data_IF_925497542129
#
_entry.id   IF_925497542129
#
_cell.length_a   1.000
_cell.length_b   1.000
_cell.length_c   1.000
_cell.angle_alpha   90.00
_cell.angle_beta   90.00
_cell.angle_gamma   90.00
#
_symmetry.space_group_name_H-M   'P 1'
#
loop_
_entity.id
_entity.type
_entity.pdbx_description
1 polymer ?
#
# COMPACT_ATOMS: atom_id res chain seq x y z
N UNK A 1 25.69 27.74 11.48
CA UNK A 1 24.65 28.01 10.91
C UNK A 1 24.20 27.31 9.73
N UNK A 2 25.51 26.73 9.11
CA UNK A 2 25.45 25.92 7.86
C UNK A 2 24.95 24.38 8.38
N UNK A 3 25.15 23.82 9.73
CA UNK A 3 24.57 22.19 9.82
C UNK A 3 23.25 22.42 9.95
N UNK A 4 22.38 23.45 10.29
CA UNK A 4 20.34 23.53 10.45
C UNK A 4 20.03 23.73 9.12
N UNK A 5 20.75 24.21 8.24
CA UNK A 5 20.18 24.63 6.69
C UNK A 5 20.19 23.22 6.02
N UNK A 6 21.29 22.13 6.18
CA UNK A 6 21.24 20.76 5.62
C UNK A 6 20.07 19.72 6.08
N UNK A 7 20.13 19.67 7.68
CA UNK A 7 19.50 19.22 7.78
C UNK A 7 18.06 19.40 7.38
N UNK A 8 17.26 20.65 7.51
CA UNK A 8 16.05 21.27 7.13
C UNK A 8 15.75 20.87 5.63
N UNK A 9 16.57 20.68 5.06
CA UNK A 9 16.67 20.44 3.67
C UNK A 9 16.09 18.50 3.62
N UNK A 10 16.99 17.82 4.16
CA UNK A 10 17.00 16.61 4.31
C UNK A 10 15.70 15.68 5.06
N UNK A 11 15.08 16.90 6.00
CA UNK A 11 13.67 16.85 6.31
C UNK A 11 12.90 17.12 5.28
N UNK A 12 13.07 17.95 4.41
CA UNK A 12 11.77 18.23 3.50
C UNK A 12 11.69 17.25 2.49
N UNK A 13 13.06 16.63 2.00
CA UNK A 13 13.42 15.66 1.35
C UNK A 13 13.04 14.34 1.34
N UNK A 14 12.81 13.44 3.14
CA UNK A 14 11.96 12.92 3.25
C UNK A 14 10.88 12.70 3.27
N UNK A 15 10.30 13.81 3.97
CA UNK A 15 8.74 14.16 3.75
C UNK A 15 8.20 13.99 2.68
N UNK A 16 8.76 14.59 1.51
CA UNK A 16 8.01 14.79 0.41
C UNK A 16 8.34 12.97 -0.45
N UNK A 17 9.31 12.25 0.04
CA UNK A 17 9.40 10.70 -0.33
C UNK A 17 8.43 10.33 -0.29
N UNK A 18 7.88 10.40 1.60
CA UNK A 18 6.93 9.73 1.92
C UNK A 18 5.85 10.09 1.31
N UNK A 19 5.70 11.06 1.32
CA UNK A 19 4.66 11.76 0.80
C UNK A 19 3.89 10.94 -0.55
N UNK A 20 5.23 10.82 -1.78
CA UNK A 20 5.34 10.02 -2.39
C UNK A 20 4.58 8.57 -2.39
N UNK A 21 5.11 7.96 -1.18
CA UNK A 21 5.27 6.51 -1.18
C UNK A 21 3.70 6.32 -1.02
N UNK A 22 3.13 7.35 0.29
CA UNK A 22 1.56 6.86 0.52
C UNK A 22 0.41 7.45 -1.05
N UNK A 23 0.95 8.11 -1.71
CA UNK A 23 0.21 8.16 -2.84
C UNK A 23 0.31 6.78 -3.68
N UNK A 24 1.33 6.33 -3.61
CA UNK A 24 2.06 4.81 -4.43
C UNK A 24 0.44 3.68 -3.77
N UNK A 25 1.00 3.97 -2.34
CA UNK A 25 0.34 2.65 -2.05
C UNK A 25 -1.49 2.68 -1.99
N UNK A 26 -1.75 4.05 -2.16
CA UNK A 26 -3.29 4.45 -2.05
C UNK A 26 -3.25 4.16 -3.42
N UNK A 27 -2.64 4.38 -4.47
CA UNK A 27 -3.29 3.81 -5.84
C UNK A 27 -2.74 2.20 -5.75
N UNK A 28 -1.85 1.34 -5.61
CA UNK A 28 -2.00 0.24 -5.49
C UNK A 28 -2.59 -0.77 -4.48
N UNK A 29 -3.09 -0.63 -3.78
CA UNK A 29 -4.19 -0.35 -2.61
C UNK A 29 -5.58 -0.46 -3.63
N UNK A 30 -5.95 1.02 -4.39
CA UNK A 30 -7.30 1.32 -5.01
C UNK A 30 -7.46 -0.46 -6.53
N UNK A 31 -6.01 -0.26 -6.79
CA UNK A 31 -5.96 -0.87 -8.14
C UNK A 31 -6.35 -2.42 -7.44
N UNK A 32 -5.76 -3.30 -6.17
CA UNK A 32 -6.09 -4.23 -5.58
C UNK A 32 -7.46 -4.77 -5.54
N UNK A 33 -8.57 -3.87 -4.97
CA UNK A 33 -9.53 -3.69 -4.41
C UNK A 33 -10.39 -3.95 -5.55
N UNK A 34 -10.12 -3.33 -6.89
CA UNK A 34 -10.66 -3.45 -8.22
C UNK A 34 -10.74 -4.98 -8.64
N UNK A 35 -9.37 -5.77 -8.48
CA UNK A 35 -9.03 -6.87 -8.73
C UNK A 35 -9.88 -7.58 -7.65
N UNK A 36 -10.01 -7.42 -6.48
CA UNK A 36 -10.91 -8.16 -5.69
C UNK A 36 -12.46 -8.30 -5.85
N UNK A 37 -12.80 -7.09 -6.57
CA UNK A 37 -14.15 -7.22 -7.43
C UNK A 37 -14.37 -7.80 -8.88
N UNK A 38 -13.16 -7.87 -9.51
CA UNK A 38 -13.40 -8.83 -10.78
C UNK A 38 -13.43 -10.34 -10.16
N UNK A 39 -12.74 -10.25 -8.74
CA UNK A 39 -12.92 -11.92 -8.97
C UNK A 39 -13.99 -12.62 -7.95
N UNK A 40 -15.01 -11.05 -6.84
CA UNK A 40 -16.27 -11.23 -7.14
C UNK A 40 -17.39 -11.74 -8.11
N UNK A 41 -17.01 -11.01 -9.35
CA UNK A 41 -17.94 -11.08 -10.32
C UNK A 41 -17.51 -12.53 -10.57
N UNK A 42 -16.37 -13.20 -10.95
CA UNK A 42 -15.87 -13.95 -11.81
C UNK A 42 -16.46 -15.21 -10.88
N UNK A 43 -16.11 -15.23 -9.19
CA UNK A 43 -17.14 -16.32 -8.70
C UNK A 43 -18.57 -16.16 -9.02
N UNK A 44 -19.66 -15.23 -8.90
CA UNK A 44 -20.84 -15.48 -9.14
C UNK A 44 -21.24 -16.18 -10.91
N UNK A 45 -20.58 -16.45 -11.39
CA UNK A 45 -20.60 -17.51 -12.72
C UNK A 45 -20.99 -18.76 -12.03
N UNK A 46 -22.17 -19.18 -12.53
CA UNK A 46 -23.05 -20.25 -11.95
C UNK A 46 -22.44 -21.17 -12.71
N UNK A 47 -20.99 -20.97 -13.74
CA UNK A 47 -20.88 -22.36 -14.30
C UNK A 47 -19.54 -22.70 -13.80
N UNK A 48 -18.78 -21.95 -12.84
CA UNK A 48 -17.35 -22.46 -12.19
C UNK A 48 -17.63 -24.51 -11.55
N UNK A 49 -16.55 -25.18 -12.08
CA UNK A 49 -16.36 -26.02 -10.81
C UNK A 49 -15.82 -25.84 -9.83
N UNK A 50 -16.27 -27.14 -8.69
CA UNK A 50 -15.99 -26.69 -7.13
C UNK A 50 -13.93 -26.14 -7.68
N UNK A 51 -13.29 -26.75 -7.93
CA UNK A 51 -12.30 -26.64 -8.27
C UNK A 51 -12.01 -24.92 -8.53
N UNK A 52 -12.28 -24.49 -9.77
CA UNK A 52 -12.57 -23.03 -10.15
C UNK A 52 -12.99 -22.42 -9.03
N UNK A 53 -13.58 -22.15 -8.50
CA UNK A 53 -14.09 -21.39 -7.29
C UNK A 53 -13.08 -21.67 -6.19
N UNK A 54 -12.55 -22.28 -5.25
CA UNK A 54 -11.64 -23.14 -5.01
C UNK A 54 -10.15 -22.10 -4.94
N UNK A 55 -9.94 -22.37 -6.16
CA UNK A 55 -8.53 -21.56 -6.58
C UNK A 55 -8.75 -19.77 -6.89
N UNK A 56 -10.11 -19.57 -7.38
CA UNK A 56 -10.74 -17.50 -6.79
C UNK A 56 -10.69 -17.46 -5.32
N UNK A 57 -10.81 -18.68 -4.37
CA UNK A 57 -11.07 -17.93 -2.91
C UNK A 57 -10.09 -17.91 -2.24
N UNK A 58 -8.89 -18.88 -3.01
CA UNK A 58 -7.20 -19.07 -2.50
C UNK A 58 -6.94 -17.28 -2.65
N UNK A 59 -6.96 -17.03 -4.41
CA UNK A 59 -5.95 -15.55 -4.75
C UNK A 59 -6.94 -14.35 -4.30
N UNK A 60 -8.42 -14.68 -3.96
CA UNK A 60 -8.80 -13.59 -3.10
C UNK A 60 -8.19 -13.71 -1.53
N UNK A 61 -8.35 -14.49 -1.05
CA UNK A 61 -8.03 -14.73 0.27
C UNK A 61 -5.95 -13.73 0.11
N UNK A 62 -5.30 -14.13 -0.45
CA UNK A 62 -3.74 -13.88 -1.02
C UNK A 62 -4.15 -12.42 -0.99
N UNK A 63 -4.87 -12.02 -2.25
CA UNK A 63 -5.22 -10.45 -2.31
C UNK A 63 -5.72 -9.66 -0.54
N UNK A 64 -6.51 -10.24 -0.23
CA UNK A 64 -7.07 -9.49 1.42
C UNK A 64 -5.88 -9.11 2.07
N UNK A 65 -4.97 -10.28 2.47
CA UNK A 65 -3.31 -10.56 2.72
C UNK A 65 -2.60 -9.34 2.31
N UNK A 66 -2.17 -9.51 1.29
CA UNK A 66 -1.65 -8.46 0.41
C UNK A 66 -2.52 -6.95 0.45
N UNK A 67 -3.35 -6.54 0.64
CA UNK A 67 -4.19 -5.34 1.03
C UNK A 67 -3.85 -4.98 2.46
N UNK A 68 -4.52 -5.93 3.24
CA UNK A 68 -3.99 -5.75 4.57
C UNK A 68 -2.38 -5.02 5.16
N UNK A 69 -1.92 -6.20 4.93
CA UNK A 69 -0.43 -5.53 5.09
C UNK A 69 -0.11 -3.94 4.59
N UNK A 70 -0.39 -3.12 2.98
CA UNK A 70 -0.39 -2.50 2.58
C UNK A 70 -0.55 -1.14 2.53
N UNK A 71 -2.05 -1.94 3.55
CA UNK A 71 -2.74 -0.44 4.33
C UNK A 71 -2.30 -0.48 6.16
N UNK A 72 -1.74 -1.28 6.43
CA UNK A 72 -0.63 -1.04 7.86
C UNK A 72 0.91 -0.17 7.19
N UNK A 73 1.66 -0.50 5.81
CA UNK A 73 2.21 0.21 5.59
C UNK A 73 1.92 1.58 5.78
N UNK A 74 0.75 1.94 4.87
CA UNK A 74 0.21 3.15 4.58
C UNK A 74 -0.17 4.26 5.77
N UNK A 75 -0.89 3.38 6.85
CA UNK A 75 -1.23 3.98 7.98
C UNK A 75 0.30 4.26 8.85
N UNK A 76 1.63 3.10 8.62
CA UNK A 76 2.58 3.65 9.75
C UNK A 76 3.16 4.92 9.00
N UNK A 77 3.44 4.75 7.59
CA UNK A 77 3.87 6.02 7.07
C UNK A 77 3.00 7.45 7.10
N UNK A 78 2.00 6.97 7.31
CA UNK A 78 1.41 8.46 7.21
C UNK A 78 1.26 9.52 8.62
N UNK A 79 1.20 8.07 9.51
CA UNK A 79 1.18 8.21 10.95
C UNK A 79 3.14 8.94 10.79
N UNK A 80 3.96 9.20 10.67
CA UNK A 80 5.47 9.27 10.70
C UNK A 80 5.41 11.06 9.66
N UNK A 81 4.34 10.94 8.86
CA UNK A 81 4.47 12.17 8.19
C UNK A 81 3.89 13.08 9.02
N UNK A 82 2.56 12.77 9.78
CA UNK A 82 1.44 13.55 10.98
C UNK A 82 2.27 13.80 12.24
N UNK A 83 3.05 13.05 12.44
CA UNK A 83 4.25 13.55 13.67
C UNK A 83 5.10 14.43 13.25
N UNK A 84 5.73 14.90 11.98
CA UNK A 84 6.53 15.68 11.59
C UNK A 84 7.71 14.87 11.89
N UNK A 85 7.88 12.98 11.78
CA UNK A 85 9.00 12.43 12.06
C UNK A 85 9.55 11.81 10.68
N UNK A 86 10.25 12.33 9.94
CA UNK A 86 10.43 11.96 8.59
C UNK A 86 11.62 11.06 8.50
N UNK A 87 11.35 9.91 8.66
CA UNK A 87 12.34 8.90 8.45
C UNK A 87 12.87 9.11 7.28
N UNK A 88 14.50 8.99 6.80
CA UNK A 88 15.39 8.71 5.64
C UNK A 88 15.73 7.03 5.73
N UNK A 89 14.58 6.69 4.97
CA UNK A 89 14.33 5.54 4.36
C UNK A 89 16.06 5.19 3.97
N UNK A 90 16.89 4.77 4.45
CA UNK A 90 18.35 4.04 3.83
C UNK A 90 17.75 3.34 2.78
N UNK A 91 17.73 3.50 1.71
CA UNK A 91 17.47 2.18 0.67
C UNK A 91 19.03 1.69 0.38
N UNK A 92 19.23 0.31 1.21
CA UNK A 92 20.67 -0.35 0.93
C UNK A 92 21.29 -1.00 -0.39
#
# INVERSE_FOLDING_TARGET
>A
MRQSQAETRRQNVAKRSMTKEVKQLTGLIATLRESLDGIRKERANAKLSGAEMGALDERRNNLLLTIAALDDRLSAVQGLIDLGRPHIIRVH
#
